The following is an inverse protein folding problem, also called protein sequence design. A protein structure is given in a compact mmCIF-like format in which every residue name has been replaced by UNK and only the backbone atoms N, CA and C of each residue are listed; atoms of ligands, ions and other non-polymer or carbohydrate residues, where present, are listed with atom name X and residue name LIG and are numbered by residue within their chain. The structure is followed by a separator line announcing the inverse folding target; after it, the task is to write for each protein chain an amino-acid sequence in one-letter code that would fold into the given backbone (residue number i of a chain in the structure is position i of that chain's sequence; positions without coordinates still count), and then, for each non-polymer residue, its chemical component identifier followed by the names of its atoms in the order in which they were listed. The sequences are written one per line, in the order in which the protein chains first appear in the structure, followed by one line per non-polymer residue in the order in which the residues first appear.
data_IF_447604375568
#
_entry.id   IF_447604375568
#
_cell.length_a   1.000
_cell.length_b   1.000
_cell.length_c   1.000
_cell.angle_alpha   90.00
_cell.angle_beta   90.00
_cell.angle_gamma   90.00
#
_symmetry.space_group_name_H-M   'P 1'
#
loop_
_entity.id
_entity.type
_entity.pdbx_description
1 polymer ?
#
# COMPACT_ATOMS: atom_id res chain seq x y z
N UNK A 1 -122.36 85.16 -99.69
CA UNK A 1 -122.40 86.43 -100.30
C UNK A 1 -123.51 87.38 -100.82
N UNK A 2 -123.86 86.76 -101.84
CA UNK A 2 -125.67 87.73 -101.96
C UNK A 2 -126.43 87.31 -101.51
N UNK A 3 -126.63 86.18 -101.09
CA UNK A 3 -127.79 85.72 -99.96
C UNK A 3 -127.16 86.96 -98.90
N UNK A 4 -126.63 86.92 -98.14
CA UNK A 4 -126.43 87.37 -96.98
C UNK A 4 -126.36 88.91 -97.02
N UNK A 5 -126.06 89.17 -98.13
CA UNK A 5 -126.34 90.73 -98.34
C UNK A 5 -127.83 91.37 -97.98
N UNK A 6 -128.35 90.49 -98.89
CA UNK A 6 -129.81 90.90 -99.31
C UNK A 6 -130.25 91.23 -97.88
N UNK A 7 -130.32 89.59 -97.30
CA UNK A 7 -130.50 89.32 -95.86
C UNK A 7 -129.91 90.72 -94.84
N UNK A 8 -129.28 91.40 -94.64
CA UNK A 8 -129.04 92.71 -94.09
C UNK A 8 -128.88 93.76 -94.72
N UNK A 9 -129.90 94.19 -96.20
CA UNK A 9 -130.48 94.82 -96.39
C UNK A 9 -132.14 94.86 -96.10
N UNK A 10 -132.71 94.04 -94.85
CA UNK A 10 -133.71 94.15 -94.87
C UNK A 10 -135.14 93.25 -96.06
N UNK A 11 -134.46 92.99 -97.23
CA UNK A 11 -135.02 92.96 -98.38
C UNK A 11 -135.59 91.54 -98.06
N UNK A 12 -135.34 90.75 -97.64
CA UNK A 12 -135.73 88.93 -97.41
C UNK A 12 -136.18 88.82 -96.46
N UNK A 13 -137.89 88.56 -96.39
CA UNK A 13 -138.49 88.56 -95.08
C UNK A 13 -137.89 86.67 -94.04
N UNK A 14 -138.26 87.17 -92.92
CA UNK A 14 -137.54 86.84 -91.69
C UNK A 14 -138.03 84.18 -91.90
N UNK A 15 -138.96 84.48 -92.59
CA UNK A 15 -139.82 83.51 -93.04
C UNK A 15 -139.07 82.62 -94.36
N UNK A 16 -138.05 83.61 -95.26
CA UNK A 16 -137.55 83.04 -96.58
C UNK A 16 -135.89 82.52 -95.63
N UNK A 17 -135.48 83.75 -95.11
CA UNK A 17 -134.82 83.17 -94.16
C UNK A 17 -134.36 82.19 -93.55
N UNK A 18 -135.56 81.87 -92.65
CA UNK A 18 -135.83 80.62 -91.55
C UNK A 18 -135.98 79.30 -92.81
N UNK A 19 -136.52 79.20 -93.96
CA UNK A 19 -136.91 78.40 -94.87
C UNK A 19 -135.28 78.00 -95.08
N UNK A 20 -134.26 78.90 -95.58
CA UNK A 20 -132.96 78.91 -96.40
C UNK A 20 -132.06 78.17 -95.41
N UNK A 21 -132.33 78.34 -94.28
CA UNK A 21 -131.49 78.08 -92.90
C UNK A 21 -132.00 76.59 -92.57
N UNK A 22 -133.38 76.34 -92.48
CA UNK A 22 -133.65 74.50 -92.60
C UNK A 22 -132.97 73.83 -93.77
N UNK A 23 -133.40 74.50 -94.95
CA UNK A 23 -132.90 73.54 -96.32
C UNK A 23 -131.57 73.19 -95.94
N UNK A 24 -130.20 74.48 -95.30
CA UNK A 24 -129.25 74.47 -95.65
C UNK A 24 -129.07 73.66 -94.46
N UNK A 25 -129.35 73.54 -93.16
CA UNK A 25 -129.55 72.71 -91.70
C UNK A 25 -129.89 70.68 -92.61
N UNK A 26 -130.91 70.89 -92.81
CA UNK A 26 -131.18 69.83 -93.69
C UNK A 26 -129.80 69.06 -94.82
N UNK A 27 -129.62 69.82 -95.46
CA UNK A 27 -128.39 69.37 -96.31
C UNK A 27 -127.07 68.88 -95.94
N UNK A 28 -127.18 69.82 -94.39
CA UNK A 28 -125.77 69.92 -93.82
C UNK A 28 -125.97 68.38 -92.96
N UNK A 29 -127.37 67.79 -92.36
CA UNK A 29 -127.23 66.79 -91.97
C UNK A 29 -127.29 65.48 -92.48
N UNK A 30 -127.18 65.72 -94.14
CA UNK A 30 -127.16 64.36 -94.50
C UNK A 30 -126.01 63.48 -94.20
N UNK A 31 -126.15 62.22 -94.33
CA UNK A 31 -125.07 61.28 -94.30
C UNK A 31 -124.02 61.89 -95.14
N UNK A 32 -124.02 61.82 -96.43
CA UNK A 32 -123.48 62.01 -97.24
C UNK A 32 -122.79 63.68 -96.62
N UNK A 33 -122.91 64.76 -96.17
CA UNK A 33 -121.74 65.80 -96.10
C UNK A 33 -121.61 65.27 -94.99
N UNK A 34 -122.03 65.00 -93.84
CA UNK A 34 -121.45 64.69 -92.64
C UNK A 34 -120.02 63.59 -92.89
N UNK A 35 -120.47 62.38 -93.41
CA UNK A 35 -119.07 61.61 -93.88
C UNK A 35 -118.28 61.74 -94.85
N UNK A 36 -118.61 63.07 -95.77
CA UNK A 36 -117.81 64.21 -96.71
C UNK A 36 -117.22 65.04 -95.69
N UNK A 37 -117.06 65.51 -94.78
CA UNK A 37 -116.70 66.16 -93.89
C UNK A 37 -115.82 65.24 -93.05
N UNK A 38 -116.15 64.07 -91.99
CA UNK A 38 -115.32 63.13 -91.68
C UNK A 38 -114.09 62.72 -92.26
N UNK A 39 -114.22 62.26 -93.72
CA UNK A 39 -112.92 61.84 -94.79
C UNK A 39 -112.17 63.06 -94.95
N UNK A 40 -112.49 64.19 -95.23
CA UNK A 40 -111.61 65.71 -95.44
C UNK A 40 -110.84 66.89 -94.16
N UNK A 41 -111.52 65.90 -92.65
CA UNK A 41 -111.25 65.99 -91.65
C UNK A 41 -109.65 65.18 -91.67
N UNK A 42 -110.07 64.21 -91.57
CA UNK A 42 -109.18 63.41 -91.15
C UNK A 42 -107.81 62.86 -92.53
N UNK A 43 -108.21 63.04 -93.70
CA UNK A 43 -107.07 63.33 -94.81
C UNK A 43 -106.56 64.74 -94.34
N UNK A 44 -106.83 65.88 -93.75
CA UNK A 44 -106.25 66.89 -93.33
C UNK A 44 -105.64 67.00 -92.21
N UNK A 45 -105.75 66.40 -91.47
CA UNK A 45 -105.53 65.85 -89.98
C UNK A 45 -103.88 65.14 -90.60
N UNK A 46 -103.97 64.08 -91.75
CA UNK A 46 -102.59 63.25 -91.80
C UNK A 46 -101.88 64.12 -92.89
N UNK A 47 -102.13 65.05 -93.80
CA UNK A 47 -101.73 66.20 -94.39
C UNK A 47 -100.84 66.74 -93.18
N UNK A 48 -101.48 67.57 -92.66
CA UNK A 48 -100.90 68.30 -90.60
C UNK A 48 -99.87 67.50 -90.29
N UNK A 49 -100.16 66.20 -90.32
CA UNK A 49 -98.94 65.33 -89.75
C UNK A 49 -97.98 64.99 -90.55
N UNK A 50 -98.13 65.22 -91.81
CA UNK A 50 -97.18 64.74 -92.79
C UNK A 50 -96.29 66.06 -92.83
N UNK A 51 -97.21 67.00 -93.35
CA UNK A 51 -96.74 68.69 -93.31
C UNK A 51 -95.74 68.89 -92.03
N UNK A 52 -96.25 68.67 -90.99
CA UNK A 52 -95.71 69.00 -89.73
C UNK A 52 -94.48 67.87 -89.82
N UNK A 53 -94.30 66.82 -89.76
CA UNK A 53 -93.23 65.56 -89.81
C UNK A 53 -91.91 65.87 -90.77
N UNK A 54 -92.76 66.49 -92.04
CA UNK A 54 -91.81 66.90 -93.27
C UNK A 54 -90.88 68.71 -92.92
N UNK A 55 -92.00 69.42 -92.23
CA UNK A 55 -91.10 70.68 -91.60
C UNK A 55 -89.56 70.70 -91.41
N UNK A 56 -88.79 71.65 -92.23
CA UNK A 56 -87.55 71.52 -91.59
C UNK A 56 -86.97 71.83 -90.31
N UNK A 57 -88.06 73.17 -89.99
CA UNK A 57 -87.21 73.57 -88.56
C UNK A 57 -87.81 72.22 -87.64
N UNK A 58 -89.12 71.72 -87.53
CA UNK A 58 -89.71 70.54 -86.79
C UNK A 58 -88.43 69.05 -86.68
N UNK A 59 -87.92 69.04 -88.02
CA UNK A 59 -87.14 68.31 -88.43
C UNK A 59 -85.44 68.45 -87.72
N UNK A 60 -85.04 69.84 -88.07
CA UNK A 60 -84.23 70.22 -87.17
C UNK A 60 -83.87 70.02 -85.94
N UNK A 61 -85.02 70.21 -85.46
CA UNK A 61 -85.25 70.87 -83.65
C UNK A 61 -85.33 68.93 -83.50
N UNK A 62 -85.60 68.04 -83.98
CA UNK A 62 -85.10 66.32 -83.73
C UNK A 62 -83.71 65.90 -84.26
N UNK A 63 -83.01 66.32 -84.82
CA UNK A 63 -82.38 66.30 -85.35
C UNK A 63 -80.36 66.71 -84.29
N UNK A 64 -81.57 67.97 -84.04
CA UNK A 64 -80.83 68.43 -83.01
C UNK A 64 -80.49 67.71 -81.64
N UNK A 65 -81.65 67.43 -80.92
CA UNK A 65 -81.67 66.67 -79.70
C UNK A 65 -81.11 65.73 -79.48
N UNK A 66 -81.20 64.72 -80.88
CA UNK A 66 -80.15 63.15 -81.11
C UNK A 66 -78.80 63.59 -81.14
N UNK A 67 -78.53 64.54 -81.67
CA UNK A 67 -76.98 65.27 -81.63
C UNK A 67 -76.43 65.60 -80.22
N UNK A 68 -77.66 66.18 -79.59
CA UNK A 68 -76.95 66.38 -78.16
C UNK A 68 -77.14 65.18 -76.97
N UNK A 69 -78.37 63.89 -77.29
CA UNK A 69 -78.17 62.79 -76.53
C UNK A 69 -77.14 61.80 -77.27
N UNK A 70 -76.57 61.97 -78.07
CA UNK A 70 -75.49 61.37 -79.00
C UNK A 70 -74.01 61.77 -78.19
N UNK A 71 -74.31 63.18 -77.80
CA UNK A 71 -72.94 63.58 -77.06
C UNK A 71 -73.04 63.23 -75.63
N UNK A 72 -74.27 63.32 -75.27
CA UNK A 72 -74.43 62.91 -73.96
C UNK A 72 -74.17 61.63 -73.10
N UNK A 73 -74.52 60.71 -74.29
CA UNK A 73 -73.96 59.30 -74.32
C UNK A 73 -72.72 59.07 -74.19
N UNK A 74 -71.75 59.82 -75.01
CA UNK A 74 -70.52 59.70 -75.16
C UNK A 74 -69.78 60.50 -74.29
N UNK A 75 -70.02 61.46 -73.16
CA UNK A 75 -69.81 61.90 -72.02
C UNK A 75 -69.67 60.58 -71.07
N UNK A 76 -71.07 59.84 -70.74
CA UNK A 76 -71.53 59.19 -70.14
C UNK A 76 -69.91 58.17 -70.28
N UNK A 77 -69.90 57.63 -71.45
CA UNK A 77 -69.23 56.59 -71.65
C UNK A 77 -67.87 56.71 -71.20
N UNK A 78 -67.41 58.12 -71.88
CA UNK A 78 -66.05 58.29 -70.93
C UNK A 78 -65.74 58.40 -69.65
N UNK A 79 -67.01 58.63 -68.86
CA UNK A 79 -66.80 58.20 -67.48
C UNK A 79 -67.16 57.09 -66.77
N UNK A 80 -67.71 56.39 -67.87
CA UNK A 80 -67.63 54.92 -67.06
C UNK A 80 -66.42 54.16 -67.40
N UNK A 81 -65.51 54.88 -68.49
CA UNK A 81 -64.25 54.22 -68.27
C UNK A 81 -63.51 54.86 -67.28
N UNK A 82 -63.32 56.07 -66.94
CA UNK A 82 -62.80 56.76 -65.76
C UNK A 82 -62.79 56.19 -64.71
N UNK A 83 -64.38 55.24 -64.36
CA UNK A 83 -64.43 55.21 -62.92
C UNK A 83 -63.87 53.37 -63.04
N UNK A 84 -64.16 52.91 -64.11
CA UNK A 84 -63.24 51.28 -64.61
C UNK A 84 -61.62 51.90 -64.09
N UNK A 85 -60.99 52.83 -64.79
CA UNK A 85 -59.69 52.88 -64.26
C UNK A 85 -59.78 53.42 -63.12
N UNK A 86 -60.53 53.42 -62.39
CA UNK A 86 -59.99 54.11 -60.74
C UNK A 86 -60.77 52.93 -59.84
N UNK A 87 -61.80 52.07 -60.37
CA UNK A 87 -61.33 50.85 -59.76
C UNK A 87 -60.50 49.88 -59.43
N UNK A 88 -59.75 49.68 -61.02
CA UNK A 88 -58.21 49.03 -61.10
C UNK A 88 -57.21 49.72 -60.45
N UNK A 89 -57.08 50.99 -60.08
CA UNK A 89 -56.58 51.67 -59.45
C UNK A 89 -56.58 51.37 -57.88
N UNK A 90 -57.79 51.00 -57.34
CA UNK A 90 -58.17 50.88 -56.58
C UNK A 90 -58.00 49.43 -55.40
N UNK A 91 -58.16 48.59 -56.85
CA UNK A 91 -58.09 46.98 -56.21
C UNK A 91 -56.37 46.68 -56.88
N UNK A 92 -55.52 47.53 -57.67
CA UNK A 92 -54.08 47.37 -57.15
C UNK A 92 -53.90 47.88 -56.06
N UNK A 93 -54.23 49.24 -55.73
CA UNK A 93 -53.46 49.94 -54.22
C UNK A 93 -53.89 48.67 -52.67
N UNK A 94 -55.37 48.34 -53.17
CA UNK A 94 -55.97 47.09 -51.87
C UNK A 94 -54.48 46.11 -52.11
N UNK A 95 -54.21 45.43 -53.03
CA UNK A 95 -53.14 44.66 -53.18
C UNK A 95 -51.76 44.95 -52.81
N UNK A 96 -51.54 45.84 -53.10
CA UNK A 96 -50.06 46.46 -52.78
C UNK A 96 -49.91 46.52 -51.21
N UNK A 97 -51.49 47.28 -50.52
CA UNK A 97 -51.07 47.26 -48.98
C UNK A 97 -51.33 46.16 -48.44
N UNK A 98 -51.66 45.05 -48.81
CA UNK A 98 -51.92 43.35 -48.00
C UNK A 98 -50.65 43.17 -48.45
N UNK A 99 -49.45 43.20 -49.91
CA UNK A 99 -48.41 42.44 -49.81
C UNK A 99 -47.47 43.63 -48.68
N UNK A 100 -47.71 44.82 -48.54
CA UNK A 100 -46.80 45.41 -47.29
C UNK A 100 -46.73 44.86 -46.05
N UNK A 101 -48.43 44.56 -45.75
CA UNK A 101 -48.55 44.02 -44.22
C UNK A 101 -48.20 42.62 -44.49
N UNK A 102 -48.15 41.91 -45.79
CA UNK A 102 -47.15 40.50 -45.26
C UNK A 102 -46.09 40.68 -45.47
N UNK A 103 -45.22 41.29 -45.83
CA UNK A 103 -43.90 41.96 -45.85
C UNK A 103 -43.41 42.50 -44.44
N UNK A 104 -44.31 43.18 -43.82
CA UNK A 104 -43.81 43.83 -42.68
C UNK A 104 -44.15 42.60 -41.45
N UNK A 105 -44.96 41.45 -41.53
CA UNK A 105 -45.35 40.59 -40.54
C UNK A 105 -44.08 39.25 -41.24
N UNK A 106 -43.75 38.82 -42.47
CA UNK A 106 -42.48 38.27 -42.51
C UNK A 106 -41.42 38.80 -41.88
N UNK A 107 -41.19 39.99 -41.33
CA UNK A 107 -39.49 40.92 -40.90
C UNK A 107 -39.72 41.01 -39.62
N UNK A 108 -41.20 40.73 -39.17
CA UNK A 108 -41.41 40.51 -37.50
C UNK A 108 -40.67 39.05 -37.36
N UNK A 109 -41.56 37.97 -38.30
CA UNK A 109 -40.83 36.42 -38.11
C UNK A 109 -39.62 36.38 -38.25
N UNK A 110 -38.88 36.92 -39.17
CA UNK A 110 -37.18 36.78 -39.52
C UNK A 110 -36.43 37.33 -38.07
N UNK A 111 -37.12 38.52 -37.80
CA UNK A 111 -36.89 39.19 -36.25
C UNK A 111 -36.50 38.22 -35.44
N UNK A 112 -37.56 37.79 -34.91
CA UNK A 112 -38.20 36.83 -34.00
C UNK A 112 -37.06 35.57 -34.17
N UNK A 113 -36.80 34.66 -35.21
CA UNK A 113 -36.09 33.69 -35.55
C UNK A 113 -34.30 34.09 -35.42
N UNK A 114 -33.93 35.28 -35.54
CA UNK A 114 -32.77 35.59 -35.63
C UNK A 114 -32.63 36.24 -33.86
N UNK A 115 -33.39 36.18 -33.34
CA UNK A 115 -33.39 36.81 -31.70
C UNK A 115 -32.98 35.17 -30.91
N UNK A 116 -33.98 34.28 -31.82
CA UNK A 116 -33.78 32.99 -30.82
C UNK A 116 -32.58 32.44 -31.51
N UNK A 117 -32.21 32.10 -32.91
CA UNK A 117 -30.70 32.03 -33.26
C UNK A 117 -29.52 32.52 -32.80
N UNK A 118 -29.39 33.83 -32.01
CA UNK A 118 -28.19 34.95 -31.03
C UNK A 118 -28.46 33.92 -29.67
N UNK A 119 -29.38 33.61 -29.28
CA UNK A 119 -29.79 33.26 -27.84
C UNK A 119 -29.03 31.94 -28.04
N UNK A 120 -29.81 30.58 -29.32
CA UNK A 120 -28.92 29.74 -29.54
C UNK A 120 -27.54 29.15 -29.34
N UNK A 121 -26.79 30.31 -30.36
CA UNK A 121 -25.82 30.81 -30.19
C UNK A 121 -24.52 31.48 -29.25
N UNK A 122 -25.44 31.98 -28.15
CA UNK A 122 -24.67 31.58 -27.09
C UNK A 122 -25.07 31.12 -25.93
N UNK A 123 -25.96 30.04 -25.52
CA UNK A 123 -26.18 29.11 -25.08
C UNK A 123 -24.90 28.25 -25.13
N UNK A 124 -24.88 27.81 -26.89
CA UNK A 124 -23.59 26.86 -27.81
C UNK A 124 -22.37 27.57 -27.12
N UNK A 125 -22.38 28.63 -27.25
CA UNK A 125 -20.82 29.27 -26.66
C UNK A 125 -20.41 29.24 -25.10
N UNK A 126 -21.90 29.37 -24.37
CA UNK A 126 -21.83 28.78 -22.54
C UNK A 126 -20.95 27.59 -22.89
N UNK A 127 -22.16 26.44 -22.91
CA UNK A 127 -21.71 25.67 -22.70
C UNK A 127 -20.60 24.59 -23.74
N UNK A 128 -19.91 25.30 -24.80
CA UNK A 128 -18.77 25.03 -24.88
C UNK A 128 -17.44 25.41 -24.03
N UNK A 129 -17.69 26.67 -23.35
CA UNK A 129 -16.82 27.40 -22.23
C UNK A 129 -16.78 26.38 -21.19
N UNK A 130 -18.00 25.63 -20.73
CA UNK A 130 -18.48 24.85 -19.55
C UNK A 130 -17.89 23.45 -20.25
N UNK A 131 -17.60 22.68 -20.50
CA UNK A 131 -17.21 21.96 -21.54
C UNK A 131 -15.28 21.80 -21.69
N UNK A 132 -14.88 23.14 -21.92
CA UNK A 132 -13.00 23.24 -21.92
C UNK A 132 -13.38 23.17 -20.28
N UNK A 133 -13.67 23.85 -19.66
CA UNK A 133 -13.40 24.53 -18.44
C UNK A 133 -13.77 22.27 -17.86
N UNK A 134 -13.92 21.76 -17.62
CA UNK A 134 -14.13 20.08 -17.48
C UNK A 134 -13.71 19.50 -18.04
N UNK A 135 -13.10 19.66 -19.31
CA UNK A 135 -11.89 18.90 -20.02
C UNK A 135 -10.47 19.40 -18.86
N UNK A 136 -10.21 20.71 -18.73
CA UNK A 136 -8.80 21.28 -18.21
C UNK A 136 -9.12 20.70 -16.67
N UNK A 137 -10.13 20.51 -16.27
CA UNK A 137 -10.28 19.85 -14.48
C UNK A 137 -10.18 18.30 -14.58
N UNK A 138 -10.07 17.56 -15.82
CA UNK A 138 -9.83 16.24 -15.73
C UNK A 138 -8.62 16.15 -16.02
N UNK A 139 -7.86 16.96 -17.13
CA UNK A 139 -6.60 16.96 -17.71
C UNK A 139 -5.84 16.98 -15.72
N UNK A 140 -6.05 18.18 -15.47
CA UNK A 140 -5.48 18.25 -13.69
C UNK A 140 -5.98 17.07 -12.98
N UNK A 141 -7.10 16.87 -13.09
CA UNK A 141 -6.90 15.63 -12.03
C UNK A 141 -6.12 14.50 -12.59
N UNK A 142 -6.34 13.96 -13.47
CA UNK A 142 -5.15 13.26 -14.40
C UNK A 142 -3.89 12.80 -14.14
N UNK A 143 -3.02 14.30 -14.05
CA UNK A 143 -2.14 14.26 -13.95
C UNK A 143 -1.69 14.21 -12.25
N UNK A 144 -2.77 14.42 -11.34
CA UNK A 144 -2.78 14.27 -9.99
C UNK A 144 -2.49 12.88 -9.76
N UNK A 145 -3.10 12.66 -10.49
CA UNK A 145 -3.45 11.17 -10.27
C UNK A 145 -2.19 9.83 -10.34
N UNK A 146 -1.75 10.59 -11.46
CA UNK A 146 -0.03 9.81 -12.28
C UNK A 146 1.34 10.45 -11.34
N UNK A 147 0.62 11.87 -10.78
CA UNK A 147 1.77 11.93 -9.59
C UNK A 147 1.57 10.89 -8.29
N UNK A 148 0.61 10.49 -7.61
CA UNK A 148 0.35 9.87 -6.71
C UNK A 148 0.72 8.38 -6.87
N UNK A 149 0.35 7.93 -8.54
CA UNK A 149 0.65 6.17 -8.63
C UNK A 149 2.59 6.74 -8.63
N UNK A 150 2.71 7.00 -8.95
CA UNK A 150 4.69 7.45 -9.08
C UNK A 150 5.29 7.69 -7.52
N UNK A 151 4.41 8.25 -6.56
CA UNK A 151 5.12 8.39 -5.37
C UNK A 151 4.12 6.77 -4.36
N UNK A 152 3.28 6.42 -4.44
CA UNK A 152 2.86 5.31 -4.10
C UNK A 152 3.76 4.04 -4.81
N UNK A 153 4.11 3.75 -6.08
CA UNK A 153 5.43 2.86 -6.47
C UNK A 153 6.64 3.23 -5.86
N UNK A 154 7.34 4.45 -5.43
CA UNK A 154 8.39 4.96 -4.86
C UNK A 154 8.20 4.23 -3.52
N UNK A 155 7.22 4.07 -2.82
CA UNK A 155 6.70 4.06 -1.59
C UNK A 155 7.03 2.12 -1.17
N UNK A 156 6.42 1.97 -2.06
CA UNK A 156 6.80 0.41 -2.47
C UNK A 156 7.64 -0.24 -2.35
N UNK A 157 8.74 0.74 -3.18
CA UNK A 157 10.20 0.57 -3.38
C UNK A 157 10.99 0.44 -2.04
N UNK A 158 10.78 1.60 -1.60
CA UNK A 158 11.33 2.01 -0.37
C UNK A 158 10.86 0.82 1.13
N UNK A 159 9.44 0.28 0.55
CA UNK A 159 9.41 -0.61 1.70
C UNK A 159 9.66 -2.13 1.09
N UNK A 160 10.19 -2.29 -0.18
CA UNK A 160 10.50 -3.30 -0.31
C UNK A 160 12.36 -3.46 -0.12
N UNK A 161 12.90 -2.40 -0.03
CA UNK A 161 14.59 -2.41 0.57
C UNK A 161 14.21 -2.41 1.91
N UNK A 162 13.47 -1.95 2.71
CA UNK A 162 13.50 -1.69 4.21
C UNK A 162 13.16 -3.01 4.67
N UNK A 163 12.38 -4.04 3.88
CA UNK A 163 11.83 -5.04 4.53
C UNK A 163 13.13 -6.35 4.24
N UNK A 164 13.94 -5.65 3.25
CA UNK A 164 15.42 -6.77 2.68
C UNK A 164 15.99 -5.99 3.56
N UNK A 165 16.45 -4.87 3.77
CA UNK A 165 17.23 -4.70 5.34
C UNK A 165 17.01 -5.65 6.68
N UNK A 166 15.13 -5.42 6.50
CA UNK A 166 15.38 -6.43 8.10
C UNK A 166 15.19 -7.65 7.95
N UNK A 167 15.28 -8.61 6.73
CA UNK A 167 15.44 -10.05 6.75
C UNK A 167 16.86 -10.19 6.74
N UNK A 168 17.93 -9.31 6.49
CA UNK A 168 19.16 -8.99 6.60
C UNK A 168 19.31 -9.23 8.14
N UNK A 169 19.09 -8.03 8.99
CA UNK A 169 19.34 -8.17 10.17
C UNK A 169 18.87 -9.02 11.61
N UNK A 170 17.71 -9.70 10.59
CA UNK A 170 17.24 -10.84 11.45
C UNK A 170 18.31 -11.94 11.20
N UNK A 171 18.89 -12.36 10.31
CA UNK A 171 19.95 -13.23 9.60
C UNK A 171 21.04 -13.17 10.58
N UNK A 172 21.57 -11.86 10.39
CA UNK A 172 22.93 -11.49 11.08
C UNK A 172 22.49 -11.80 12.94
N UNK A 173 21.47 -11.51 13.28
CA UNK A 173 21.26 -11.60 14.56
C UNK A 173 21.02 -13.07 14.96
N UNK A 174 20.51 -14.12 14.10
CA UNK A 174 20.22 -15.38 14.47
C UNK A 174 21.69 -15.95 14.37
N UNK A 175 22.41 -15.81 13.42
CA UNK A 175 23.91 -15.77 13.16
C UNK A 175 24.80 -16.05 14.43
N UNK A 176 24.44 -14.66 15.02
CA UNK A 176 25.07 -14.12 16.39
C UNK A 176 24.86 -14.72 17.49
N UNK A 177 23.16 -15.05 17.61
CA UNK A 177 22.82 -15.90 18.28
C UNK A 177 23.40 -17.40 18.44
N UNK A 178 23.60 -17.88 17.49
CA UNK A 178 24.44 -18.99 17.35
C UNK A 178 25.56 -19.17 17.82
N UNK A 179 26.39 -18.38 17.86
CA UNK A 179 28.00 -17.82 17.61
C UNK A 179 28.03 -17.80 19.42
N UNK A 180 27.01 -16.98 20.09
CA UNK A 180 26.90 -16.90 21.63
C UNK A 180 26.30 -18.46 22.40
N UNK A 181 25.95 -18.78 21.52
CA UNK A 181 25.33 -20.43 22.54
C UNK A 181 26.58 -21.17 22.13
N UNK A 182 27.45 -21.67 21.03
CA UNK A 182 28.49 -22.47 20.63
C UNK A 182 29.24 -21.78 21.69
N UNK A 183 29.77 -20.58 21.81
CA UNK A 183 30.42 -20.19 22.99
C UNK A 183 30.62 -20.04 24.43
N UNK A 184 29.33 -20.22 24.91
CA UNK A 184 28.29 -20.65 25.89
C UNK A 184 28.80 -22.31 26.27
N UNK A 185 28.66 -23.01 25.28
CA UNK A 185 29.04 -24.43 25.18
C UNK A 185 30.69 -24.95 25.43
N UNK A 186 31.24 -23.64 24.17
CA UNK A 186 32.65 -23.87 25.17
C UNK A 186 33.43 -23.22 26.43
N UNK A 187 32.98 -22.79 27.29
CA UNK A 187 32.92 -22.09 28.17
C UNK A 187 32.44 -22.78 29.78
N UNK A 188 31.59 -23.84 29.26
CA UNK A 188 31.09 -24.92 29.90
C UNK A 188 31.92 -25.97 30.35
N UNK A 189 32.49 -26.19 29.00
CA UNK A 189 33.49 -27.58 28.72
C UNK A 189 34.82 -27.28 29.61
N UNK A 190 35.35 -25.98 29.46
CA UNK A 190 36.51 -25.72 29.67
C UNK A 190 36.27 -25.56 31.04
N UNK A 191 35.24 -24.98 31.85
CA UNK A 191 34.74 -24.95 33.31
C UNK A 191 34.76 -26.30 33.66
N UNK A 192 33.91 -27.16 32.80
CA UNK A 192 34.10 -28.78 33.49
C UNK A 192 35.45 -29.21 33.66
N UNK A 193 36.54 -28.81 32.65
CA UNK A 193 38.01 -29.54 32.59
C UNK A 193 38.59 -29.04 33.72
N UNK A 194 38.65 -27.70 34.12
CA UNK A 194 39.07 -27.00 35.22
C UNK A 194 38.45 -27.42 36.24
N UNK A 195 37.10 -27.56 36.73
CA UNK A 195 36.99 -28.57 38.23
C UNK A 195 37.61 -29.32 38.32
N UNK A 196 37.83 -30.66 37.16
CA UNK A 196 38.57 -31.89 37.31
C UNK A 196 39.83 -31.74 37.13
N UNK A 197 40.77 -30.67 36.61
CA UNK A 197 41.82 -30.32 37.10
C UNK A 197 42.07 -30.20 38.12
N UNK A 198 41.40 -29.07 39.05
CA UNK A 198 41.56 -28.44 40.51
C UNK A 198 41.21 -29.90 41.40
N UNK A 199 40.46 -31.29 41.11
CA UNK A 199 40.18 -32.23 41.69
C UNK A 199 41.65 -33.05 41.73
N UNK A 200 41.66 -33.05 40.40
CA UNK A 200 43.08 -33.98 40.31
C UNK A 200 44.51 -32.89 41.31
N UNK A 201 45.07 -31.85 41.55
CA UNK A 201 45.31 -31.08 41.94
C UNK A 201 45.26 -31.52 43.40
N UNK A 202 44.24 -31.29 43.90
CA UNK A 202 43.73 -31.67 45.32
C UNK A 202 44.12 -32.62 45.89
N UNK A 203 43.94 -34.09 45.02
CA UNK A 203 44.30 -35.35 44.95
C UNK A 203 45.99 -35.80 45.13
N UNK A 204 46.60 -34.93 44.18
CA UNK A 204 48.49 -34.95 44.02
C UNK A 204 48.78 -34.11 45.25
N UNK A 205 48.22 -33.23 45.82
CA UNK A 205 48.85 -32.16 47.19
C UNK A 205 48.46 -32.95 48.55
N UNK A 206 47.49 -34.20 48.51
CA UNK A 206 47.31 -35.00 49.67
C UNK A 206 48.00 -36.23 49.37
N UNK A 207 48.62 -36.92 48.57
CA UNK A 207 49.21 -37.95 48.28
C UNK A 207 50.51 -37.09 48.35
N UNK A 208 50.97 -36.24 48.46
CA UNK A 208 52.27 -35.43 48.41
C UNK A 208 52.69 -35.24 49.88
N UNK A 209 51.46 -34.77 50.62
CA UNK A 209 51.22 -34.69 52.13
C UNK A 209 51.69 -35.80 53.18
N UNK A 210 51.02 -37.06 52.68
CA UNK A 210 51.31 -38.30 53.18
C UNK A 210 52.62 -38.84 52.63
N UNK A 211 52.68 -38.50 51.48
CA UNK A 211 54.42 -38.90 51.44
C UNK A 211 55.33 -38.44 52.39
N UNK A 212 55.19 -36.98 52.36
CA UNK A 212 55.61 -35.89 53.08
C UNK A 212 55.45 -37.03 54.92
N UNK A 213 54.96 -37.05 55.69
CA UNK A 213 54.56 -37.67 56.63
C UNK A 213 54.78 -39.13 56.80
N UNK A 214 55.21 -39.93 55.72
CA UNK A 214 56.21 -41.35 55.75
C UNK A 214 57.17 -40.89 55.47
N UNK A 215 57.90 -40.04 55.12
CA UNK A 215 59.41 -39.55 55.07
C UNK A 215 59.95 -38.79 56.30
N UNK A 216 59.13 -38.53 57.27
CA UNK A 216 59.48 -38.16 57.95
C UNK A 216 59.51 -39.07 59.22
N UNK A 217 58.32 -40.27 59.41
CA UNK A 217 58.31 -41.48 59.64
C UNK A 217 59.40 -42.24 60.18
N UNK A 218 59.86 -42.33 58.36
CA UNK A 218 61.34 -43.18 58.21
C UNK A 218 62.46 -42.30 58.85
N UNK A 219 62.47 -41.35 58.70
CA UNK A 219 64.21 -40.22 59.32
C UNK A 219 64.05 -40.39 61.18
N UNK A 220 62.65 -40.50 61.38
CA UNK A 220 61.99 -40.34 63.29
C UNK A 220 63.04 -41.88 63.27
N UNK A 221 62.53 -43.21 62.67
CA UNK A 221 62.67 -44.26 62.37
C UNK A 221 64.81 -44.71 62.54
N UNK A 222 65.17 -43.86 61.51
CA UNK A 222 66.50 -43.80 61.50
C UNK A 222 67.16 -43.57 62.32
N UNK A 223 66.68 -42.28 63.05
CA UNK A 223 67.26 -41.60 63.53
C UNK A 223 67.59 -42.66 65.06
N UNK A 224 66.61 -43.24 65.37
CA UNK A 224 65.85 -44.13 66.73
C UNK A 224 66.86 -45.12 66.29
N UNK A 225 67.25 -45.80 64.77
CA UNK A 225 68.36 -46.54 64.58
C UNK A 225 69.85 -46.31 64.83
N UNK A 226 69.84 -45.01 64.44
CA UNK A 226 71.48 -44.84 64.76
C UNK A 226 71.49 -44.61 66.60
N UNK A 227 70.36 -43.97 67.25
CA UNK A 227 70.79 -44.34 69.06
C UNK A 227 71.27 -45.41 69.30
N UNK A 228 70.24 -46.79 68.82
CA UNK A 228 70.28 -48.57 69.23
C UNK A 228 71.82 -48.36 68.90
N UNK A 229 72.43 -48.05 67.78
CA UNK A 229 73.87 -48.50 67.40
C UNK A 229 74.91 -48.05 67.89
N UNK A 230 74.72 -46.47 68.23
CA UNK A 230 75.63 -45.69 69.36
C UNK A 230 75.33 -46.71 70.82
N UNK A 231 74.56 -46.93 71.34
CA UNK A 231 74.63 -47.66 72.28
C UNK A 231 74.87 -49.51 72.35
N UNK A 232 74.65 -49.32 71.07
CA UNK A 232 75.52 -50.53 70.99
C UNK A 232 77.25 -50.81 70.84
N UNK A 233 77.34 -49.90 70.25
CA UNK A 233 78.94 -49.26 69.72
C UNK A 233 79.58 -48.99 71.33
N UNK A 234 78.70 -48.29 72.29
CA UNK A 234 79.18 -48.56 73.81
C UNK A 234 79.01 -49.31 74.52
N UNK A 235 78.46 -50.18 74.41
CA UNK A 235 78.41 -51.59 75.13
C UNK A 235 79.68 -52.84 74.49
N UNK A 236 79.74 -52.89 73.16
CA UNK A 236 80.70 -53.38 72.54
C UNK A 236 82.23 -52.84 73.31
N UNK A 237 82.87 -51.71 73.40
CA UNK A 237 83.71 -50.44 73.63
C UNK A 237 83.62 -51.25 75.22
N UNK A 238 82.94 -51.40 75.83
CA UNK A 238 82.57 -51.50 77.33
C UNK A 238 83.06 -52.75 77.88
N UNK A 239 82.21 -53.94 77.20
CA UNK A 239 82.43 -55.18 77.28
C UNK A 239 84.24 -55.72 76.96
N UNK A 240 84.23 -54.71 75.66
CA UNK A 240 85.51 -55.05 74.97
C UNK A 240 86.91 -54.41 76.01
N UNK A 241 86.21 -53.13 77.04
CA UNK A 241 87.45 -53.26 77.92
C UNK A 241 87.39 -53.89 79.60
N UNK A 242 86.17 -54.55 79.37
CA UNK A 242 86.33 -55.69 80.65
C UNK A 242 86.44 -57.12 80.37
N UNK A 243 86.59 -57.23 78.76
CA UNK A 243 87.37 -58.57 78.32
C UNK A 243 89.13 -58.62 78.72
N UNK A 244 89.47 -56.96 78.32
CA UNK A 244 90.88 -56.40 78.02
C UNK A 244 91.12 -56.72 80.14
N UNK A 245 90.28 -55.89 80.88
CA UNK A 245 90.65 -55.83 82.38
C UNK A 245 91.02 -57.19 82.93
N UNK A 246 89.79 -58.31 82.10
CA UNK A 246 89.62 -59.89 83.03
C UNK A 246 91.04 -60.63 82.40
N UNK A 247 91.36 -59.84 80.94
CA UNK A 247 92.95 -60.71 80.45
C UNK A 247 93.71 -60.13 81.20
N UNK A 248 93.54 -58.80 81.40
CA UNK A 248 94.81 -58.50 82.42
C UNK A 248 95.10 -59.17 84.07
N UNK A 249 93.57 -59.02 84.72
CA UNK A 249 93.50 -59.72 85.69
C UNK A 249 93.75 -60.96 85.99
N UNK A 250 94.04 -61.81 84.70
CA UNK A 250 94.10 -63.50 84.67
C UNK A 250 95.01 -63.67 84.43
N UNK A 251 95.73 -62.77 83.91
CA UNK A 251 97.93 -63.06 83.49
C UNK A 251 98.22 -62.57 85.01
N UNK A 252 97.45 -61.37 85.47
CA UNK A 252 98.29 -60.97 86.83
C UNK A 252 98.04 -62.16 87.66
N UNK A 253 96.65 -62.91 88.27
CA UNK A 253 96.44 -63.44 89.05
C UNK A 253 96.51 -65.16 88.88
N UNK A 254 96.42 -65.41 87.63
CA UNK A 254 96.53 -67.07 87.38
C UNK A 254 97.94 -67.33 86.89
N UNK A 255 98.67 -66.30 85.69
CA UNK A 255 99.84 -66.55 85.08
C UNK A 255 101.04 -66.75 86.17
N UNK A 256 100.95 -65.29 86.18
CA UNK A 256 101.80 -64.74 87.06
C UNK A 256 102.17 -65.84 88.58
N UNK A 257 101.32 -65.86 89.30
CA UNK A 257 101.23 -66.45 90.37
C UNK A 257 101.51 -68.07 90.25
N UNK A 258 101.21 -68.67 88.98
CA UNK A 258 101.73 -70.77 88.82
C UNK A 258 102.71 -69.88 88.04
N UNK A 259 103.78 -69.44 87.62
CA UNK A 259 105.04 -68.88 87.00
C UNK A 259 105.57 -68.36 88.79
N UNK A 260 105.04 -67.63 89.40
CA UNK A 260 105.98 -67.62 90.75
C UNK A 260 106.01 -68.30 91.95
N UNK A 261 105.17 -69.13 91.59
CA UNK A 261 105.07 -70.96 92.61
C UNK A 261 105.80 -71.51 92.29
N UNK A 262 106.35 -71.05 91.01
CA UNK A 262 107.73 -72.26 90.71
C UNK A 262 109.03 -71.55 90.67
N UNK A 263 109.21 -70.36 90.76
CA UNK A 263 110.23 -69.41 90.89
C UNK A 263 110.68 -69.37 89.35
N UNK A 264 110.20 -69.08 88.31
CA UNK A 264 110.17 -68.72 87.30
C UNK A 264 110.43 -69.79 86.30
N UNK A 265 110.49 -71.00 86.80
CA UNK A 265 110.95 -72.20 86.02
C UNK A 265 109.84 -73.49 86.06
N UNK A 266 108.97 -73.01 85.41
CA UNK A 266 107.87 -73.87 84.75
C UNK A 266 108.45 -75.36 83.81
N UNK A 267 109.65 -75.53 83.21
CA UNK A 267 110.10 -76.59 82.76
C UNK A 267 110.73 -77.45 83.64
N UNK A 268 111.00 -77.03 84.52
CA UNK A 268 111.52 -77.76 86.16
C UNK A 268 110.56 -78.50 86.55
N UNK A 269 109.32 -77.66 86.68
CA UNK A 269 108.31 -78.04 87.67
C UNK A 269 107.52 -79.40 86.48
N UNK A 270 107.51 -79.34 85.11
CA UNK A 270 107.08 -80.09 84.13
C UNK A 270 107.91 -81.58 84.07
N UNK A 271 108.75 -81.26 84.27
CA UNK A 271 110.12 -82.69 84.32
C UNK A 271 109.86 -82.94 85.86
N UNK A 272 109.50 -82.77 87.01
CA UNK A 272 109.66 -83.12 88.41
C UNK A 272 107.89 -84.06 88.00
N UNK A 273 107.11 -83.42 87.65
CA UNK A 273 105.50 -83.96 87.26
C UNK A 273 105.93 -85.05 86.56
N UNK A 274 106.15 -84.69 85.31
CA UNK A 274 106.71 -86.33 84.49
C UNK A 274 107.41 -87.13 85.20
N UNK A 275 108.79 -86.94 85.83
CA UNK A 275 109.61 -87.75 87.07
C UNK A 275 108.75 -88.31 87.60
N UNK A 276 107.73 -88.09 88.36
CA UNK A 276 107.08 -88.21 89.29
C UNK A 276 106.01 -89.52 88.67
N UNK A 277 105.52 -88.90 87.79
CA UNK A 277 104.72 -89.90 87.08
C UNK A 277 105.36 -91.11 86.40
N UNK A 278 106.19 -91.17 86.20
CA UNK A 278 107.13 -92.61 85.75
C UNK A 278 107.77 -92.77 87.08
N UNK A 279 108.28 -92.42 87.99
CA UNK A 279 108.85 -93.09 89.25
C UNK A 279 106.97 -94.07 90.09
N UNK A 280 105.84 -93.13 89.83
CA UNK A 280 104.57 -93.63 90.09
C UNK A 280 104.13 -95.24 89.41
N UNK A 281 104.32 -95.42 88.36
CA UNK A 281 104.03 -96.97 87.51
C UNK A 281 105.02 -97.55 88.05
N UNK A 282 105.84 -97.89 89.03
CA UNK A 282 106.65 -98.96 89.33
C UNK A 282 106.30 -99.10 90.57
N UNK A 283 105.45 -97.99 91.34
CA UNK A 283 105.50 -98.51 92.74
C UNK A 283 103.99 -98.92 93.25
N UNK A 284 104.05 -100.14 93.61
CA UNK A 284 102.78 -100.64 93.87
C UNK A 284 102.36 -100.39 95.36
N UNK A 285 103.03 -101.07 96.56
CA UNK A 285 103.18 -100.50 98.04
C UNK A 285 104.37 -100.91 98.72
N UNK A 286 104.10 -99.81 100.12
CA UNK A 286 105.34 -99.46 100.65
C UNK A 286 106.38 -101.53 101.03
N UNK A 287 105.56 -101.17 101.75
CA UNK A 287 106.05 -103.46 102.00
C UNK A 287 106.24 -104.06 101.09
N UNK A 288 105.98 -104.47 100.22
CA UNK A 288 105.87 -105.34 99.15
C UNK A 288 104.44 -106.05 99.79
N UNK A 289 103.90 -106.20 98.46
CA UNK A 289 102.52 -106.62 98.19
C UNK A 289 102.55 -107.99 97.90
N UNK A 290 101.64 -109.20 98.40
CA UNK A 290 101.75 -110.55 97.82
C UNK A 290 100.58 -110.80 96.89
N UNK A 291 100.80 -111.47 95.79
CA UNK A 291 99.95 -111.21 94.74
C UNK A 291 98.29 -111.77 94.43
N UNK A 292 97.98 -111.62 95.96
CA UNK A 292 96.42 -111.93 95.62
C UNK A 292 95.58 -110.57 96.43
N UNK A 293 96.51 -109.63 96.52
CA UNK A 293 95.51 -108.27 96.55
C UNK A 293 95.57 -107.26 95.63
N UNK A 294 94.70 -105.91 95.46
CA UNK A 294 95.04 -105.58 94.74
C UNK A 294 94.64 -103.62 95.06
N UNK A 295 96.29 -102.76 95.00
CA UNK A 295 95.93 -102.14 95.77
C UNK A 295 96.37 -100.43 95.04
N UNK A 296 96.30 -99.39 95.32
CA UNK A 296 96.78 -98.28 94.64
C UNK A 296 97.45 -97.21 95.28
N UNK A 297 98.33 -96.59 95.03
CA UNK A 297 99.38 -95.70 95.86
C UNK A 297 99.00 -94.42 94.96
N UNK A 298 98.64 -93.29 95.57
CA UNK A 298 97.71 -92.03 95.07
C UNK A 298 99.60 -91.46 95.79
N UNK A 299 100.37 -90.51 95.05
CA UNK A 299 101.12 -89.48 95.23
C UNK A 299 100.46 -88.12 95.11
N UNK A 300 100.49 -87.71 96.53
CA UNK A 300 100.03 -85.94 96.37
C UNK A 300 101.13 -85.71 96.45
N UNK A 301 101.35 -84.43 95.66
CA UNK A 301 102.30 -83.09 95.70
C UNK A 301 101.43 -82.34 96.77
N UNK A 302 102.40 -81.93 97.68
CA UNK A 302 102.10 -80.33 98.58
C UNK A 302 102.65 -79.51 97.98
N UNK A 303 101.89 -78.88 97.67
CA UNK A 303 102.42 -77.35 97.07
C UNK A 303 102.41 -76.14 98.10
N UNK A 304 102.64 -75.40 98.72
CA UNK A 304 102.16 -73.94 99.43
C UNK A 304 100.84 -73.77 98.97
N UNK A 305 100.52 -73.54 100.05
CA UNK A 305 98.67 -72.59 99.59
C UNK A 305 99.12 -71.65 98.45
N UNK A 306 98.79 -71.22 97.34
CA UNK A 306 98.27 -70.06 96.42
C UNK A 306 97.43 -69.04 97.48
N UNK A 307 98.02 -68.44 98.68
CA UNK A 307 96.90 -67.69 98.79
C UNK A 307 96.59 -66.63 97.76
N UNK A 308 95.52 -66.38 98.02
CA UNK A 308 94.47 -65.57 97.29
C UNK A 308 94.87 -63.71 98.41
N UNK A 309 95.53 -63.66 98.49
CA UNK A 309 95.80 -62.04 98.79
C UNK A 309 95.60 -61.28 98.02
N UNK A 310 93.97 -60.68 98.73
CA UNK A 310 93.14 -59.61 97.52
C UNK A 310 94.11 -58.74 97.56
#
# INVERSE_FOLDING_TARGET
EQYSAAVSAGQIPQSVQNQVNAAVEAQMNTDAVKLQISDKVTAQKQLLIEQNMSNEAVTAQINEAVASAKEGQKTIQELVAQLDAYNEFYTGLTSYTAGVDKAYSGSKDLSSGAAELYNGAKDLHSGTAQLKAGTEQLTSGGNTLISGVNQLDSGAGELKDGTGSLVDGVNKLSSGAGQLDSGAGELMDGTQSLVNGVGTLTTGAQQLDNGAGELLDGANKLNDGVKTLIDGIKQLRDGSKELKDGMDEFNDKAVKKIVDAVDGDIAGLLDKLKATVAAGKDYDTFSGKPDTMNGSVKFIYRTEAISADD
#
